data_IF_458342172255
#
_entry.id   IF_458342172255
#
_cell.length_a   1.000
_cell.length_b   1.000
_cell.length_c   1.000
_cell.angle_alpha   90.00
_cell.angle_beta   90.00
_cell.angle_gamma   90.00
#
_symmetry.space_group_name_H-M   'P 1'
#
loop_
_entity.id
_entity.type
_entity.pdbx_description
1 polymer ?
#
# COMPACT_ATOMS: atom_id res chain seq x y z
N UNK A 1 27.20 -20.04 -5.30
CA UNK A 1 26.57 -19.50 -6.46
C UNK A 1 25.62 -18.59 -6.28
N UNK A 2 25.15 -17.43 -6.64
CA UNK A 2 23.90 -16.47 -6.89
C UNK A 2 22.93 -16.78 -7.91
N UNK A 3 21.26 -16.16 -7.16
CA UNK A 3 20.36 -16.77 -8.15
C UNK A 3 19.27 -15.53 -7.78
N UNK A 4 19.02 -15.06 -9.39
CA UNK A 4 17.79 -13.92 -9.60
C UNK A 4 16.95 -14.60 -8.99
N UNK A 5 16.03 -13.21 -8.28
CA UNK A 5 14.84 -13.47 -7.87
C UNK A 5 13.64 -13.65 -8.58
N UNK A 6 12.77 -15.32 -8.87
CA UNK A 6 11.97 -15.39 -9.76
C UNK A 6 10.67 -15.62 -9.21
N UNK A 7 9.67 -14.71 -8.82
CA UNK A 7 8.78 -14.84 -7.97
C UNK A 7 7.93 -16.29 -8.64
N UNK A 8 7.84 -15.90 -9.97
CA UNK A 8 6.64 -17.27 -11.10
C UNK A 8 7.37 -18.43 -11.23
N UNK A 9 8.82 -19.19 -10.56
CA UNK A 9 9.23 -19.73 -10.22
C UNK A 9 9.19 -20.44 -8.61
N UNK A 10 8.78 -19.59 -7.84
CA UNK A 10 9.20 -19.90 -6.59
C UNK A 10 7.80 -20.70 -5.87
N UNK A 11 7.90 -21.64 -5.28
CA UNK A 11 6.81 -22.68 -4.80
C UNK A 11 5.80 -21.60 -3.49
N UNK A 12 4.77 -21.45 -3.97
CA UNK A 12 3.65 -20.81 -3.83
C UNK A 12 3.73 -19.32 -3.36
N UNK A 13 4.81 -18.57 -4.05
CA UNK A 13 5.59 -17.48 -3.51
C UNK A 13 6.07 -17.55 -2.80
N UNK A 14 6.51 -18.61 -2.12
CA UNK A 14 7.53 -18.26 -1.03
C UNK A 14 9.45 -18.85 -0.93
N UNK A 15 9.78 -16.98 -0.73
CA UNK A 15 11.08 -17.21 -1.04
C UNK A 15 11.92 -17.97 -0.08
N UNK A 16 11.36 -18.25 0.98
CA UNK A 16 12.13 -19.10 2.60
C UNK A 16 11.83 -20.49 1.93
N UNK A 17 10.87 -20.90 1.34
CA UNK A 17 10.65 -22.45 0.85
C UNK A 17 11.43 -22.81 -0.15
N UNK A 18 11.76 -21.73 -1.31
CA UNK A 18 12.06 -21.89 -2.43
C UNK A 18 13.66 -22.32 -2.13
N UNK A 19 14.14 -21.29 -1.32
CA UNK A 19 15.35 -21.60 -0.77
C UNK A 19 16.17 -22.71 0.13
N UNK A 20 14.87 -23.53 1.34
CA UNK A 20 15.30 -24.56 1.92
C UNK A 20 14.89 -26.05 0.85
N UNK A 21 14.24 -26.03 -0.01
CA UNK A 21 14.38 -27.03 -0.98
C UNK A 21 15.04 -27.10 -2.08
N UNK A 22 15.92 -25.85 -2.58
CA UNK A 22 17.25 -25.68 -3.36
C UNK A 22 18.17 -26.23 -2.43
N UNK A 23 18.62 -26.47 -0.95
CA UNK A 23 19.23 -27.09 0.01
C UNK A 23 18.76 -28.36 0.48
N UNK A 24 17.75 -28.85 -0.22
CA UNK A 24 17.32 -29.97 0.17
C UNK A 24 16.68 -30.10 1.59
N UNK A 25 16.08 -28.96 2.20
CA UNK A 25 15.60 -29.21 3.37
C UNK A 25 13.91 -29.32 3.44
N UNK A 26 13.55 -29.93 3.45
CA UNK A 26 11.95 -30.03 4.14
C UNK A 26 11.12 -28.70 5.03
N UNK A 27 10.30 -28.04 4.33
CA UNK A 27 9.82 -27.12 5.49
C UNK A 27 7.97 -26.97 5.33
N UNK A 28 7.86 -27.53 6.62
CA UNK A 28 6.05 -27.76 6.68
C UNK A 28 5.69 -26.70 6.56
N UNK A 29 4.37 -27.07 5.37
CA UNK A 29 3.53 -25.81 5.26
C UNK A 29 3.25 -25.13 6.44
N UNK A 30 2.21 -25.63 7.42
CA UNK A 30 2.09 -25.05 8.27
C UNK A 30 3.05 -24.25 9.28
N UNK A 31 4.03 -24.06 9.14
CA UNK A 31 5.42 -23.33 9.57
C UNK A 31 5.48 -21.60 8.87
N UNK A 32 4.85 -22.15 7.80
CA UNK A 32 5.07 -20.61 6.97
C UNK A 32 3.98 -19.33 7.05
N UNK A 33 4.45 -19.08 8.35
CA UNK A 33 3.91 -17.10 8.66
C UNK A 33 4.08 -16.51 7.52
N UNK A 34 3.21 -15.91 6.70
CA UNK A 34 3.02 -14.84 5.82
C UNK A 34 2.33 -13.41 6.41
N UNK A 35 3.42 -12.85 7.39
CA UNK A 35 3.12 -12.18 8.26
C UNK A 35 4.08 -10.87 6.98
N UNK A 36 4.57 -10.69 5.93
CA UNK A 36 5.39 -9.83 4.99
C UNK A 36 4.38 -9.89 3.55
N UNK A 37 3.30 -10.46 3.48
CA UNK A 37 2.41 -9.87 2.34
C UNK A 37 2.66 -8.45 2.06
N UNK A 38 2.79 -8.29 1.56
CA UNK A 38 3.33 -6.26 1.24
C UNK A 38 1.43 -6.06 0.77
N UNK A 39 1.63 -4.85 1.58
CA UNK A 39 0.68 -3.76 1.91
C UNK A 39 -0.50 -4.05 0.20
N UNK A 40 -1.57 -4.04 0.19
CA UNK A 40 -1.95 -3.54 -0.92
C UNK A 40 -2.50 -2.51 -1.48
N UNK A 41 -2.48 -1.40 -2.69
CA UNK A 41 -2.81 -0.25 -3.02
C UNK A 41 -3.65 0.56 -2.23
N UNK A 42 -4.51 0.06 -2.12
CA UNK A 42 -6.19 0.76 -1.53
C UNK A 42 -6.08 0.74 -0.04
N UNK A 43 -5.40 -0.54 0.37
CA UNK A 43 -4.99 -0.51 2.09
C UNK A 43 -3.78 0.84 2.36
N UNK A 44 -2.68 0.87 1.25
CA UNK A 44 -2.00 2.54 1.53
C UNK A 44 -2.89 3.35 1.49
N UNK A 45 -3.47 3.63 -0.16
CA UNK A 45 -4.30 5.07 0.07
C UNK A 45 -5.43 5.35 1.55
N UNK A 46 -5.95 3.99 1.96
CA UNK A 46 -6.78 4.24 3.06
C UNK A 46 -5.88 4.63 4.43
N UNK A 47 -4.91 4.19 4.78
CA UNK A 47 -3.76 4.06 5.72
C UNK A 47 -3.31 6.03 5.50
N UNK A 48 -2.90 5.87 4.07
CA UNK A 48 -2.35 7.28 4.29
C UNK A 48 -3.21 8.38 4.09
N UNK A 49 -4.42 8.01 3.70
CA UNK A 49 -5.52 9.23 4.38
C UNK A 49 -6.01 9.37 5.62
N UNK A 50 -6.14 8.68 6.02
CA UNK A 50 -6.20 8.09 7.88
C UNK A 50 -5.25 8.93 8.51
N UNK A 51 -3.90 9.06 8.11
CA UNK A 51 -2.74 9.55 8.58
C UNK A 51 -2.39 10.92 8.16
N UNK A 52 -3.07 11.12 6.93
CA UNK A 52 -3.01 12.81 6.97
C UNK A 52 -4.01 13.58 7.44
N UNK A 53 -5.71 12.89 7.87
CA UNK A 53 -6.46 13.47 7.89
C UNK A 53 -6.56 13.63 9.38
N UNK A 54 -6.47 12.22 10.14
CA UNK A 54 -6.40 12.42 11.27
C UNK A 54 -5.40 11.96 12.43
N UNK A 55 -4.79 13.04 12.14
CA UNK A 55 -2.96 13.35 13.11
C UNK A 55 -3.31 13.37 14.53
N UNK A 56 -4.22 13.68 14.74
CA UNK A 56 -4.55 13.03 16.57
C UNK A 56 -4.54 11.94 16.98
N UNK A 57 -4.85 10.61 16.10
CA UNK A 57 -5.12 9.25 16.64
C UNK A 57 -4.18 8.61 17.64
N UNK A 58 -3.62 8.24 18.54
CA UNK A 58 -3.23 7.62 19.17
C UNK A 58 -2.97 6.08 18.77
N UNK A 59 -1.53 5.48 18.53
CA UNK A 59 -0.88 4.39 18.18
C UNK A 59 -2.07 3.36 18.04
N UNK A 60 -3.08 3.24 19.46
CA UNK A 60 -3.22 1.64 20.25
C UNK A 60 -4.47 1.33 19.28
N UNK A 61 -4.97 2.19 18.70
CA UNK A 61 -6.68 2.08 17.78
C UNK A 61 -5.80 1.51 16.03
N UNK A 62 -5.00 1.33 15.88
CA UNK A 62 -4.34 1.11 14.08
C UNK A 62 -4.02 -0.86 14.40
N UNK A 63 -3.63 -1.62 15.12
CA UNK A 63 -3.17 -2.81 14.58
C UNK A 63 -5.08 -3.10 14.81
N UNK A 64 -6.02 -2.72 15.09
CA UNK A 64 -7.28 -3.69 14.76
C UNK A 64 -7.91 -3.25 13.15
N UNK A 65 -7.28 -1.85 12.80
CA UNK A 65 -7.48 -1.59 11.05
C UNK A 65 -6.50 -2.81 10.25
N UNK A 66 -5.05 -2.91 11.19
CA UNK A 66 -4.63 -3.34 9.71
C UNK A 66 -5.05 -5.37 9.55
N UNK A 67 -5.56 -5.73 10.65
CA UNK A 67 -6.22 -7.46 9.75
C UNK A 67 -7.17 -6.78 9.10
N UNK A 68 -7.78 -5.94 9.13
CA UNK A 68 -8.89 -5.23 7.80
C UNK A 68 -8.30 -4.92 6.93
N UNK A 69 -7.88 -3.82 7.18
CA UNK A 69 -6.72 -3.01 5.29
C UNK A 69 -6.07 -5.01 4.70
N UNK A 70 -5.41 -5.63 5.68
CA UNK A 70 -5.03 -6.78 4.98
C UNK A 70 -6.20 -7.64 4.02
N UNK A 71 -7.46 -7.97 4.35
CA UNK A 71 -8.61 -8.24 3.55
C UNK A 71 -8.93 -7.19 2.63
N UNK A 72 -8.34 -6.31 2.85
CA UNK A 72 -8.88 -5.38 0.91
C UNK A 72 -8.74 -6.25 -0.12
N UNK A 73 -9.84 -6.21 -1.19
CA UNK A 73 -9.53 -6.47 -3.02
C UNK A 73 -8.08 -5.43 -3.10
N UNK A 74 -7.78 -5.95 -4.46
CA UNK A 74 -7.36 -5.12 -5.30
C UNK A 74 -5.71 -5.42 -5.17
N UNK A 75 -4.83 -4.96 -6.05
CA UNK A 75 -3.40 -5.23 -6.07
C UNK A 75 -2.07 -4.80 -5.35
N UNK A 76 -1.47 -5.30 -5.69
CA UNK A 76 0.13 -5.17 -4.25
C UNK A 76 0.47 -3.62 -5.03
N UNK A 77 1.20 -3.23 -4.07
CA UNK A 77 0.96 -1.65 -4.58
C UNK A 77 2.42 -2.05 -5.39
N UNK A 78 2.49 -1.09 -6.08
CA UNK A 78 3.77 -0.71 -7.64
C UNK A 78 3.88 0.62 -7.44
N UNK A 79 5.64 0.64 -7.43
CA UNK A 79 5.81 1.87 -7.63
C UNK A 79 5.57 2.41 -9.52
N UNK A 80 5.91 3.45 -9.52
CA UNK A 80 5.90 3.79 -11.03
C UNK A 80 7.33 3.84 -11.62
N UNK A 81 7.68 3.22 -12.23
CA UNK A 81 9.68 3.85 -12.87
C UNK A 81 9.94 5.02 -12.79
N UNK A 82 9.48 6.17 -12.75
CA UNK A 82 9.76 7.56 -12.38
C UNK A 82 10.18 7.59 -10.94
N UNK A 83 9.72 7.18 -10.21
CA UNK A 83 10.18 6.68 -8.58
C UNK A 83 11.10 6.30 -8.49
N UNK A 84 11.59 5.06 -9.64
CA UNK A 84 12.70 4.18 -9.28
C UNK A 84 14.11 5.02 -9.88
N UNK A 85 13.64 5.48 -10.92
CA UNK A 85 14.20 5.37 -12.00
C UNK A 85 15.78 6.88 -10.54
N UNK A 86 15.72 7.86 -10.26
CA UNK A 86 16.27 8.37 -9.45
C UNK A 86 17.26 7.63 -8.58
N UNK A 87 16.72 7.15 -7.69
CA UNK A 87 17.21 5.96 -6.63
C UNK A 87 18.43 4.89 -7.38
N UNK A 88 17.28 4.46 -9.42
CA UNK A 88 18.50 3.64 -9.96
C UNK A 88 19.39 4.18 -10.53
N UNK A 89 19.59 5.14 -10.87
CA UNK A 89 20.77 6.29 -11.24
C UNK A 89 21.34 6.57 -9.86
N UNK A 90 21.50 6.98 -8.65
CA UNK A 90 21.51 7.07 -7.43
C UNK A 90 22.77 5.91 -6.91
N UNK A 91 22.11 4.47 -7.41
CA UNK A 91 22.92 3.40 -7.23
C UNK A 91 23.31 2.83 -8.85
N UNK A 92 23.53 3.63 -9.24
CA UNK A 92 24.29 2.23 -10.48
C UNK A 92 25.05 1.73 -10.76
N UNK A 93 26.27 2.11 -9.72
CA UNK A 93 27.40 1.38 -9.52
C UNK A 93 27.59 -0.01 -9.38
N UNK A 94 26.04 0.09 -7.90
CA UNK A 94 26.29 -1.07 -6.88
C UNK A 94 25.38 -2.41 -7.73
N UNK A 95 24.17 -1.04 -8.25
CA UNK A 95 23.60 -2.05 -9.42
C UNK A 95 24.46 -2.85 -10.67
N UNK A 96 25.88 -2.06 -11.32
CA UNK A 96 26.50 -2.93 -11.91
C UNK A 96 27.50 -3.80 -11.24
N UNK A 97 27.65 -3.31 -10.46
CA UNK A 97 28.50 -4.59 -9.34
C UNK A 97 27.97 -5.67 -8.98
N UNK A 98 26.39 -5.68 -9.12
CA UNK A 98 25.65 -6.58 -8.83
C UNK A 98 25.89 -7.73 -9.61
N UNK A 99 25.27 -6.90 -11.19
CA UNK A 99 24.69 -7.93 -12.40
C UNK A 99 26.52 -8.40 -12.64
N UNK A 100 27.47 -7.65 -12.76
CA UNK A 100 28.52 -8.70 -13.01
C UNK A 100 28.52 -9.67 -12.26
N UNK A 101 28.03 -10.12 -10.92
CA UNK A 101 28.39 -10.85 -9.99
C UNK A 101 27.38 -11.67 -10.50
N UNK A 102 26.25 -11.72 -10.42
CA UNK A 102 25.13 -12.33 -10.85
C UNK A 102 25.18 -12.99 -12.46
N UNK A 103 26.13 -12.61 -13.21
CA UNK A 103 26.09 -12.75 -14.52
C UNK A 103 24.60 -12.78 -15.28
N UNK A 104 23.65 -11.64 -14.80
CA UNK A 104 22.31 -11.35 -14.82
C UNK A 104 22.23 -9.81 -14.83
N UNK A 105 21.25 -9.33 -15.48
CA UNK A 105 21.17 -7.98 -15.67
C UNK A 105 20.03 -7.91 -14.67
N UNK A 106 20.22 -7.13 -13.73
CA UNK A 106 19.44 -6.48 -12.37
C UNK A 106 19.12 -5.12 -12.77
N UNK A 107 18.73 -4.45 -13.97
CA UNK A 107 19.05 -2.82 -14.05
C UNK A 107 17.18 -2.89 -15.32
N UNK A 108 16.85 -4.27 -15.53
CA UNK A 108 15.58 -4.68 -15.97
C UNK A 108 14.41 -4.76 -14.76
N UNK A 109 13.63 -3.37 -15.03
CA UNK A 109 12.16 -3.22 -14.82
C UNK A 109 11.42 -4.22 -15.12
N UNK A 110 10.57 -5.34 -14.10
CA UNK A 110 9.56 -5.79 -15.07
C UNK A 110 8.43 -4.75 -15.79
N UNK A 111 7.61 -5.18 -17.26
CA UNK A 111 6.86 -4.53 -17.74
C UNK A 111 6.39 -3.22 -16.48
N UNK A 112 6.41 -2.19 -17.05
CA UNK A 112 5.56 -1.04 -16.21
C UNK A 112 3.99 -1.49 -16.15
N UNK A 113 3.54 -1.43 -14.81
CA UNK A 113 2.57 -1.91 -14.61
C UNK A 113 1.51 -0.76 -14.85
N UNK A 114 0.07 -0.70 -15.10
CA UNK A 114 -0.63 0.27 -14.97
C UNK A 114 -1.13 0.30 -13.41
N UNK A 115 -1.18 1.33 -13.11
CA UNK A 115 -1.56 1.57 -11.57
C UNK A 115 -0.37 1.68 -10.77
N UNK A 116 0.69 1.54 -11.42
CA UNK A 116 1.92 2.41 -10.55
C UNK A 116 1.43 3.79 -9.53
N UNK A 117 2.28 3.76 -8.44
CA UNK A 117 2.49 5.08 -7.72
C UNK A 117 3.31 5.83 -8.31
N UNK A 118 3.29 7.09 -8.62
CA UNK A 118 4.49 7.82 -9.02
C UNK A 118 4.44 9.29 -8.43
N UNK A 119 3.00 9.41 -7.68
CA UNK A 119 3.03 10.73 -6.88
C UNK A 119 2.09 10.36 -5.71
N UNK A 120 2.49 11.52 -4.81
CA UNK A 120 1.49 11.83 -3.32
C UNK A 120 -0.32 11.72 -3.83
N UNK A 121 -0.85 12.22 -4.94
CA UNK A 121 -2.13 12.31 -5.60
C UNK A 121 -2.63 11.27 -5.81
N UNK A 122 -1.43 10.09 -6.43
CA UNK A 122 -1.77 8.90 -6.69
C UNK A 122 -2.99 7.95 -5.37
N UNK A 123 -2.06 8.23 -4.02
CA UNK A 123 -2.75 7.78 -2.73
C UNK A 123 -3.75 8.45 -2.92
N UNK A 124 -4.72 9.03 -3.10
CA UNK A 124 -5.94 9.86 -2.66
C UNK A 124 -7.30 9.22 -3.23
N UNK A 125 -6.94 8.25 -4.13
CA UNK A 125 -8.02 7.75 -4.84
C UNK A 125 -7.95 6.28 -4.47
N UNK A 126 -8.21 5.34 -3.67
CA UNK A 126 -8.98 4.00 -3.30
C UNK A 126 -9.90 3.98 -4.30
N UNK A 127 -10.10 2.58 -4.72
CA UNK A 127 -10.98 1.83 -5.34
C UNK A 127 -12.39 2.28 -4.66
N UNK A 128 -13.26 2.01 -5.68
CA UNK A 128 -14.95 2.27 -4.85
C UNK A 128 -15.05 0.59 -4.49
N UNK A 129 -14.44 0.11 -4.57
CA UNK A 129 -14.37 -1.54 -4.21
C UNK A 129 -13.62 -1.38 -2.16
N UNK A 130 -12.99 -0.96 -2.27
CA UNK A 130 -12.05 -0.01 -0.88
C UNK A 130 -12.90 -0.01 -0.41
N UNK A 131 -14.12 1.52 -0.38
CA UNK A 131 -14.60 2.48 -0.18
C UNK A 131 -15.47 1.51 0.02
N UNK A 132 -16.41 0.44 -0.48
CA UNK A 132 -17.68 0.15 0.16
C UNK A 132 -17.07 -0.74 0.98
N UNK A 133 -16.16 -1.83 1.39
CA UNK A 133 -15.43 -2.61 1.92
C UNK A 133 -15.31 -1.53 3.90
N UNK A 134 -14.55 -0.49 3.32
CA UNK A 134 -14.86 0.70 4.56
C UNK A 134 -15.75 0.85 5.03
N UNK A 135 -16.83 1.54 4.30
CA UNK A 135 -17.96 2.02 4.49
C UNK A 135 -18.79 0.64 5.38
N UNK A 136 -18.63 -0.79 4.89
CA UNK A 136 -19.32 -1.57 5.44
C UNK A 136 -18.54 -2.01 7.16
N UNK A 137 -17.28 -2.22 6.98
CA UNK A 137 -17.00 -2.14 8.43
C UNK A 137 -16.92 -0.95 9.47
N UNK A 138 -17.19 0.00 9.18
CA UNK A 138 -17.57 1.14 9.84
C UNK A 138 -19.20 1.03 10.46
N UNK A 139 -19.28 0.75 9.63
CA UNK A 139 -21.31 0.79 9.56
C UNK A 139 -21.66 2.04 9.22
N UNK A 140 -21.44 2.81 8.48
CA UNK A 140 -21.78 3.78 7.50
C UNK A 140 -21.87 3.54 6.24
N UNK A 141 -23.11 4.79 5.52
CA UNK A 141 -23.17 4.00 4.16
C UNK A 141 -21.66 5.10 3.52
N UNK A 142 -21.44 4.33 2.34
CA UNK A 142 -20.40 5.03 1.71
C UNK A 142 -20.70 6.08 0.96
N UNK A 143 -20.00 7.63 1.03
CA UNK A 143 -20.64 8.97 0.67
C UNK A 143 -21.15 8.46 -0.60
N UNK A 144 -21.87 9.26 -1.21
CA UNK A 144 -22.49 9.19 -3.08
C UNK A 144 -20.67 9.39 -3.91
N UNK A 145 -20.57 8.60 -4.94
CA UNK A 145 -19.19 8.73 -5.44
C UNK A 145 -18.71 10.45 -5.93
N UNK A 146 -17.71 10.54 -5.48
CA UNK A 146 -17.29 11.81 -5.19
C UNK A 146 -16.89 12.12 -7.09
N UNK A 147 -17.15 13.06 -7.49
CA UNK A 147 -16.77 13.29 -8.54
C UNK A 147 -15.12 14.02 -8.67
N UNK A 148 -14.82 13.49 -9.91
CA UNK A 148 -13.81 13.44 -10.08
C UNK A 148 -12.92 14.54 -9.19
N UNK A 149 -11.75 14.71 -8.23
CA UNK A 149 -11.32 15.55 -7.75
C UNK A 149 -11.26 16.54 -8.75
N UNK A 150 -11.62 18.13 -8.80
CA UNK A 150 -11.05 19.11 -9.65
C UNK A 150 -9.68 19.51 -9.68
N UNK A 151 -9.22 19.64 -10.76
CA UNK A 151 -7.42 19.74 -10.15
C UNK A 151 -7.08 20.79 -9.45
N UNK A 152 -6.30 20.70 -8.52
CA UNK A 152 -5.59 21.04 -7.53
C UNK A 152 -5.82 22.80 -7.05
N UNK A 153 -7.49 23.26 -7.01
CA UNK A 153 -7.47 24.83 -6.73
C UNK A 153 -7.87 24.41 -5.27
N UNK A 154 -8.40 23.12 -5.07
CA UNK A 154 -9.49 23.17 -4.27
C UNK A 154 -8.80 22.30 -2.69
N UNK A 155 -7.60 22.79 -2.81
CA UNK A 155 -6.46 21.91 -1.30
C UNK A 155 -6.39 22.79 -0.07
N UNK A 156 -6.55 23.93 -0.14
CA UNK A 156 -6.72 25.59 0.69
C UNK A 156 -7.77 25.16 1.08
N UNK A 157 -8.85 24.85 1.04
CA UNK A 157 -10.18 25.02 1.70
C UNK A 157 -10.04 23.94 2.85
N UNK A 158 -9.30 22.56 2.31
CA UNK A 158 -9.62 21.38 3.07
C UNK A 158 -9.15 21.32 4.53
N UNK A 159 -7.60 22.26 5.25
CA UNK A 159 -6.66 22.38 5.84
C UNK A 159 -7.68 23.16 6.89
N UNK A 160 -8.64 24.20 6.66
CA UNK A 160 -9.24 25.30 6.87
C UNK A 160 -10.94 24.28 7.83
N UNK A 161 -11.12 23.22 7.51
CA UNK A 161 -12.22 22.40 7.50
C UNK A 161 -12.22 21.33 8.57
N UNK A 162 -10.66 20.60 8.62
CA UNK A 162 -10.27 19.82 9.51
C UNK A 162 -9.86 20.15 11.01
N UNK A 163 -9.87 21.34 11.21
CA UNK A 163 -9.35 22.39 12.38
C UNK A 163 -10.37 23.02 13.55
N UNK A 164 -11.65 22.85 12.67
CA UNK A 164 -12.73 23.22 13.25
C UNK A 164 -13.67 21.96 13.93
N UNK A 165 -12.97 21.02 14.25
CA UNK A 165 -13.84 19.81 14.12
C UNK A 165 -13.71 19.63 16.18
N UNK A 166 -14.37 20.39 17.03
CA UNK A 166 -14.47 20.26 18.47
C UNK A 166 -14.43 18.93 18.58
N UNK A 167 -13.70 18.31 20.43
CA UNK A 167 -13.55 17.20 21.11
C UNK A 167 -15.41 16.74 21.84
N UNK A 168 -15.49 15.83 21.70
CA UNK A 168 -16.61 15.43 22.21
C UNK A 168 -17.13 13.95 22.14
N UNK A 169 -16.76 13.22 20.79
CA UNK A 169 -17.32 12.09 20.85
C UNK A 169 -16.22 10.88 20.72
N UNK A 170 -16.22 9.71 21.65
CA UNK A 170 -15.71 8.84 21.26
C UNK A 170 -15.98 7.86 19.96
N UNK A 171 -16.15 8.09 18.62
CA UNK A 171 -16.39 7.50 17.53
C UNK A 171 -14.86 6.49 17.27
N UNK A 172 -15.19 5.37 16.37
CA UNK A 172 -14.71 4.44 16.09
C UNK A 172 -13.69 4.97 15.08
N UNK A 173 -12.41 4.56 14.90
CA UNK A 173 -11.62 5.98 13.82
C UNK A 173 -12.05 5.74 12.16
N UNK A 174 -12.44 3.91 11.87
CA UNK A 174 -12.97 4.10 10.45
C UNK A 174 -14.26 5.32 10.56
N UNK A 175 -15.18 5.46 11.25
CA UNK A 175 -16.16 6.07 11.47
C UNK A 175 -15.82 7.77 11.39
N UNK A 176 -14.57 8.21 11.67
CA UNK A 176 -14.33 9.70 11.42
C UNK A 176 -13.72 9.56 10.33
N UNK A 177 -13.16 8.63 9.58
CA UNK A 177 -12.48 8.28 7.89
C UNK A 177 -14.16 8.98 7.30
N UNK A 178 -14.79 7.69 7.15
CA UNK A 178 -16.39 8.23 6.84
C UNK A 178 -17.14 9.48 7.10
N UNK A 179 -16.71 10.41 7.88
CA UNK A 179 -17.26 11.57 8.45
C UNK A 179 -16.51 12.53 7.37
N UNK A 180 -15.38 12.21 7.28
CA UNK A 180 -14.60 13.40 6.56
C UNK A 180 -15.00 12.92 4.90
N UNK A 181 -14.81 11.61 5.12
CA UNK A 181 -15.43 11.65 3.54
C UNK A 181 -16.91 12.02 2.92
N UNK A 182 -17.83 12.42 3.83
CA UNK A 182 -19.24 12.58 3.87
C UNK A 182 -19.24 14.76 3.40
N UNK A 183 -18.86 15.08 4.14
CA UNK A 183 -18.33 16.78 3.69
C UNK A 183 -17.86 17.06 2.58
N UNK A 184 -17.65 16.07 1.49
CA UNK A 184 -16.94 16.39 0.26
C UNK A 184 -17.92 15.47 -0.85
#
# INVERSE_FOLDING_TARGET
MLWPFDPAAMPEGCVVRDFCQRLGLELEASTIRRVNQGMRRDALCLLYLDRKFNRQRKEAGWRRADAALQRLPGDKVVWADTVLDEKRRRYRADLDWACARLGADLSGVGPARPGGLAREPDLWSPSPSAVAALAEWTGRAPPAPMAAPRPAEDLEVVEEAATGATAGERTSPLKRLARWWSWR
#
